data_IF_679742965202
#
_entry.id   IF_679742965202
#
_cell.length_a   1.000
_cell.length_b   1.000
_cell.length_c   1.000
_cell.angle_alpha   90.00
_cell.angle_beta   90.00
_cell.angle_gamma   90.00
#
_symmetry.space_group_name_H-M   'P 1'
#
loop_
_entity.id
_entity.type
_entity.pdbx_description
1 polymer ?
#
# COMPACT_ATOMS: atom_id res chain seq x y z
N UNK A 1 25.33 29.87 10.69
CA UNK A 1 25.02 28.65 11.19
C UNK A 1 24.96 27.40 9.98
N UNK A 2 24.40 27.61 9.29
CA UNK A 2 24.64 25.88 8.18
C UNK A 2 26.30 25.95 7.41
N UNK A 3 26.66 27.62 7.28
CA UNK A 3 28.08 27.74 6.54
C UNK A 3 29.11 27.05 7.53
N UNK A 4 28.61 27.14 9.03
CA UNK A 4 29.65 26.75 9.93
C UNK A 4 29.17 24.98 9.87
N UNK A 5 28.35 24.68 10.26
CA UNK A 5 28.25 23.16 10.16
C UNK A 5 28.75 22.90 8.64
N UNK A 6 29.05 23.38 7.46
CA UNK A 6 29.51 22.92 6.43
C UNK A 6 30.96 22.42 6.35
N UNK A 7 31.99 23.31 7.16
CA UNK A 7 32.87 23.62 7.46
C UNK A 7 33.13 22.76 8.27
N UNK A 8 32.72 21.97 9.61
CA UNK A 8 32.77 21.38 10.42
C UNK A 8 32.18 20.04 9.88
N UNK A 9 31.14 19.60 8.80
CA UNK A 9 31.52 18.23 8.30
C UNK A 9 32.43 18.45 7.38
N UNK A 10 33.05 19.55 6.73
CA UNK A 10 34.37 18.90 5.86
C UNK A 10 35.54 18.54 6.60
N UNK A 11 35.85 19.11 8.05
CA UNK A 11 37.25 18.79 8.44
C UNK A 11 36.94 17.55 8.95
N UNK A 12 35.32 16.95 9.76
CA UNK A 12 34.78 15.53 9.89
C UNK A 12 35.63 14.61 8.64
N UNK A 13 35.24 14.73 7.89
CA UNK A 13 35.40 13.69 6.66
C UNK A 13 36.86 13.85 6.63
N UNK A 14 37.48 15.15 6.11
CA UNK A 14 39.47 14.95 5.65
C UNK A 14 39.96 14.71 6.73
N UNK A 15 39.38 15.15 8.24
CA UNK A 15 40.30 14.29 9.21
C UNK A 15 40.01 12.55 9.16
N UNK A 16 39.01 12.04 8.51
CA UNK A 16 38.90 10.45 8.37
C UNK A 16 39.92 9.89 7.92
N UNK A 17 40.08 10.87 6.53
CA UNK A 17 41.59 9.90 5.23
C UNK A 17 40.35 9.16 4.10
N UNK A 18 39.61 8.84 4.00
CA UNK A 18 39.61 7.88 3.29
C UNK A 18 39.28 8.43 1.84
N UNK A 19 38.70 9.36 1.49
CA UNK A 19 39.12 9.98 0.19
C UNK A 19 39.42 11.41 -0.21
N UNK A 20 39.91 11.54 -1.14
CA UNK A 20 40.89 12.63 -1.75
C UNK A 20 40.10 14.14 -0.97
N UNK A 21 40.74 14.98 -0.81
CA UNK A 21 40.37 16.27 -0.06
C UNK A 21 39.68 17.01 -1.52
N UNK A 22 39.81 16.74 -3.01
CA UNK A 22 39.59 17.37 -4.41
C UNK A 22 37.61 17.10 -4.05
N UNK A 23 37.96 15.52 -3.82
CA UNK A 23 36.64 14.84 -3.64
C UNK A 23 35.56 15.29 -2.69
N UNK A 24 36.27 15.49 -1.41
CA UNK A 24 35.14 15.58 -0.41
C UNK A 24 34.96 17.29 -0.36
N UNK A 25 35.56 18.19 -1.33
CA UNK A 25 35.79 19.34 -0.75
C UNK A 25 34.36 20.00 -2.31
N UNK A 26 34.56 19.18 -3.47
CA UNK A 26 33.12 19.31 -4.27
C UNK A 26 31.77 19.04 -3.70
N UNK A 27 31.81 17.09 -2.66
CA UNK A 27 30.77 16.96 -2.98
C UNK A 27 30.12 17.28 -1.73
N UNK A 28 31.21 18.17 -0.65
CA UNK A 28 30.39 18.50 0.65
C UNK A 28 29.02 19.99 0.02
N UNK A 29 30.17 20.84 -0.90
CA UNK A 29 29.66 21.92 -1.61
C UNK A 29 28.33 21.23 -2.35
N UNK A 30 28.52 20.37 -3.39
CA UNK A 30 27.32 20.21 -3.93
C UNK A 30 25.86 19.55 -2.73
N UNK A 31 26.30 18.62 -1.65
CA UNK A 31 25.28 19.11 -0.58
C UNK A 31 24.56 19.79 0.07
N UNK A 32 25.28 20.34 0.33
CA UNK A 32 25.21 21.71 0.93
C UNK A 32 23.95 22.60 0.02
N UNK A 33 24.86 22.86 -1.09
CA UNK A 33 24.17 23.94 -1.52
C UNK A 33 23.64 23.09 -2.88
N UNK A 34 24.21 21.87 -3.94
CA UNK A 34 23.85 21.48 -5.05
C UNK A 34 22.59 20.92 -4.89
N UNK A 35 22.05 19.97 -4.14
CA UNK A 35 20.75 19.26 -3.23
C UNK A 35 19.91 20.15 -3.06
N UNK A 36 19.70 21.08 -2.88
CA UNK A 36 18.82 21.82 -2.24
C UNK A 36 17.71 21.39 -1.59
N UNK A 37 18.27 20.30 -0.18
CA UNK A 37 17.66 19.55 0.82
C UNK A 37 16.88 20.70 1.37
N UNK A 38 15.76 20.22 2.47
CA UNK A 38 14.83 20.82 3.27
C UNK A 38 15.99 21.43 4.40
N UNK A 39 15.64 23.16 4.62
CA UNK A 39 16.19 23.80 5.66
C UNK A 39 16.16 22.49 7.26
N UNK A 40 14.85 21.46 7.58
CA UNK A 40 14.98 20.90 8.14
C UNK A 40 16.18 19.43 8.39
N UNK A 41 16.37 19.44 7.54
CA UNK A 41 17.45 18.47 7.64
C UNK A 41 18.66 18.71 8.40
N UNK A 42 19.17 19.91 8.25
CA UNK A 42 20.16 20.25 9.14
C UNK A 42 19.92 21.27 10.43
N UNK A 43 18.16 20.74 10.88
CA UNK A 43 18.15 20.77 12.02
C UNK A 43 17.62 19.82 12.84
N UNK A 44 17.86 18.44 11.85
CA UNK A 44 17.19 16.93 12.79
C UNK A 44 18.65 16.35 12.46
N UNK A 45 19.82 16.64 11.81
CA UNK A 45 20.81 16.02 12.34
C UNK A 45 22.01 17.00 12.17
N UNK A 46 23.12 16.38 13.35
CA UNK A 46 24.21 16.67 13.68
C UNK A 46 25.22 16.87 12.59
N UNK A 47 26.00 17.97 12.74
CA UNK A 47 27.12 17.67 12.10
C UNK A 47 28.13 16.84 11.72
N UNK A 48 28.14 15.94 12.90
CA UNK A 48 29.05 14.27 13.00
C UNK A 48 27.89 13.46 11.86
N UNK A 49 26.99 13.67 12.55
CA UNK A 49 25.92 12.54 11.90
C UNK A 49 25.11 12.87 9.79
N UNK A 50 25.62 14.04 9.68
CA UNK A 50 25.94 14.76 8.25
C UNK A 50 27.41 14.08 7.69
N UNK A 51 28.33 14.57 8.14
CA UNK A 51 29.65 13.99 7.70
C UNK A 51 29.58 12.28 7.63
N UNK A 52 28.74 11.63 8.27
CA UNK A 52 28.62 10.13 7.87
C UNK A 52 27.86 10.06 6.81
N UNK A 53 26.44 11.07 6.64
CA UNK A 53 25.86 10.86 5.58
C UNK A 53 26.30 11.16 4.40
N UNK A 54 27.20 12.25 4.46
CA UNK A 54 27.93 12.68 3.34
C UNK A 54 29.00 11.39 2.88
N UNK A 55 29.79 10.71 4.10
CA UNK A 55 30.42 9.72 3.52
C UNK A 55 29.87 8.64 2.29
N UNK A 56 29.05 8.23 3.07
CA UNK A 56 27.73 7.63 2.82
C UNK A 56 27.64 7.75 1.24
N UNK A 57 26.94 8.98 1.00
CA UNK A 57 27.17 9.24 -0.37
C UNK A 57 28.15 9.53 -1.36
N UNK A 58 29.57 9.77 -0.45
CA UNK A 58 30.37 9.56 -1.67
C UNK A 58 30.61 8.36 -1.91
N UNK A 59 31.00 6.89 -1.13
CA UNK A 59 30.92 5.64 -1.28
C UNK A 59 30.05 5.10 -2.61
N UNK A 60 28.61 5.62 -2.58
CA UNK A 60 27.75 5.13 -3.22
C UNK A 60 27.60 5.80 -4.55
N UNK A 61 27.94 7.36 -5.00
CA UNK A 61 28.22 7.75 -5.74
C UNK A 61 29.77 6.75 -6.91
N UNK A 62 30.54 6.43 -5.81
CA UNK A 62 31.87 5.56 -6.14
C UNK A 62 31.35 4.29 -7.23
N UNK A 63 30.70 3.19 -6.17
CA UNK A 63 30.35 1.82 -6.46
C UNK A 63 29.75 2.00 -7.98
N UNK A 64 28.63 3.25 -7.47
CA UNK A 64 27.95 3.66 -9.36
C UNK A 64 28.64 4.13 -10.36
N UNK A 65 29.44 4.24 -10.40
CA UNK A 65 30.53 4.85 -11.49
C UNK A 65 31.25 3.05 -11.55
N UNK A 66 31.65 3.27 -10.72
CA UNK A 66 32.85 1.52 -10.64
C UNK A 66 31.68 0.46 -11.33
N UNK A 67 30.38 0.80 -11.84
CA UNK A 67 29.36 -0.66 -12.16
C UNK A 67 28.67 0.16 -13.64
N UNK A 68 29.27 0.44 -13.86
CA UNK A 68 29.05 1.90 -15.28
C UNK A 68 27.40 2.24 -14.90
N UNK A 69 26.77 2.00 -13.32
CA UNK A 69 25.58 2.55 -13.68
C UNK A 69 25.14 4.19 -12.99
N UNK A 70 25.39 4.75 -13.32
CA UNK A 70 26.14 6.00 -13.37
C UNK A 70 24.55 6.94 -12.86
N UNK A 71 23.26 6.14 -12.85
CA UNK A 71 22.46 6.79 -12.53
C UNK A 71 21.80 6.09 -11.36
N UNK A 72 22.02 5.16 -11.33
CA UNK A 72 21.25 4.10 -9.73
C UNK A 72 21.77 3.74 -8.95
N UNK A 73 21.96 4.67 -7.45
CA UNK A 73 22.75 4.49 -6.30
C UNK A 73 21.86 4.00 -5.05
N UNK A 74 22.30 3.20 -4.71
CA UNK A 74 21.52 2.77 -3.43
C UNK A 74 23.05 2.72 -2.41
N UNK A 75 22.90 2.86 -1.03
CA UNK A 75 23.48 2.86 0.11
C UNK A 75 22.54 2.21 1.53
N UNK A 76 23.14 1.27 2.38
CA UNK A 76 22.67 1.02 3.66
C UNK A 76 23.66 0.97 4.68
N UNK A 77 23.41 1.54 5.66
CA UNK A 77 24.05 1.13 6.88
C UNK A 77 23.36 1.07 8.34
N UNK A 78 22.69 -0.63 8.66
CA UNK A 78 22.13 -0.77 9.37
C UNK A 78 23.01 -1.05 10.85
N UNK A 79 22.21 -0.59 11.98
CA UNK A 79 23.02 -1.17 13.10
C UNK A 79 21.59 -1.38 13.58
N UNK A 80 21.29 -1.88 14.86
CA UNK A 80 20.54 -2.57 16.02
C UNK A 80 19.68 -2.01 16.05
N UNK A 81 19.80 -0.70 16.48
CA UNK A 81 19.22 0.58 16.72
C UNK A 81 18.42 1.51 15.58
N UNK A 82 19.65 1.78 14.14
CA UNK A 82 19.50 2.67 13.77
C UNK A 82 19.78 2.35 11.74
N UNK A 83 18.78 2.48 10.70
CA UNK A 83 18.77 2.74 10.12
C UNK A 83 19.08 3.75 8.88
N UNK A 84 20.28 3.98 7.86
CA UNK A 84 20.79 4.87 6.72
C UNK A 84 20.38 4.18 6.04
N UNK A 85 19.52 4.79 4.79
CA UNK A 85 19.71 4.41 3.21
C UNK A 85 19.34 5.75 2.25
N UNK A 86 20.21 5.34 1.81
CA UNK A 86 20.28 6.72 1.00
C UNK A 86 19.99 6.05 -0.71
N UNK A 87 18.94 6.70 -1.71
CA UNK A 87 18.90 6.46 -3.19
C UNK A 87 18.75 6.90 -4.05
N UNK A 88 19.01 6.93 -5.05
CA UNK A 88 17.89 8.02 -6.21
C UNK A 88 16.75 7.70 -6.77
N UNK A 89 16.09 8.83 -6.38
CA UNK A 89 15.07 8.70 -6.60
C UNK A 89 13.88 9.44 -8.04
N UNK A 90 13.25 8.79 -8.55
CA UNK A 90 12.41 9.21 -9.72
C UNK A 90 10.76 8.99 -9.44
N UNK A 91 10.01 9.83 -10.03
CA UNK A 91 8.64 10.50 -10.62
C UNK A 91 8.64 10.20 -11.34
N UNK A 92 7.34 9.57 -12.03
CA UNK A 92 6.24 8.62 -11.95
C UNK A 92 7.10 7.44 -11.59
N UNK A 93 7.81 7.03 -12.09
CA UNK A 93 8.53 5.65 -12.44
C UNK A 93 9.99 5.43 -11.34
N UNK A 94 9.95 4.55 -10.49
CA UNK A 94 10.58 4.68 -10.10
C UNK A 94 12.14 3.89 -10.50
N UNK A 95 13.32 4.67 -9.70
CA UNK A 95 14.34 3.94 -10.43
C UNK A 95 14.64 2.44 -9.93
N UNK A 96 15.63 1.06 -10.12
CA UNK A 96 15.56 0.48 -9.26
C UNK A 96 16.01 0.15 -8.22
N UNK A 97 17.19 1.14 -8.14
CA UNK A 97 17.57 1.30 -6.85
C UNK A 97 16.48 2.11 -5.61
N UNK A 98 15.91 2.95 -6.45
CA UNK A 98 14.79 3.41 -4.91
C UNK A 98 14.15 2.46 -4.75
N UNK A 99 13.52 1.03 -5.45
CA UNK A 99 12.95 -0.23 -5.53
C UNK A 99 13.45 -1.27 -4.37
N UNK A 100 14.74 -1.04 -4.72
CA UNK A 100 15.40 -2.60 -3.92
C UNK A 100 15.91 -1.62 -2.19
N UNK A 101 15.84 -0.16 -2.41
CA UNK A 101 16.01 0.69 -1.11
C UNK A 101 14.57 0.71 -0.41
N UNK A 102 13.35 0.64 -0.96
CA UNK A 102 12.16 0.52 0.10
C UNK A 102 12.02 -0.86 0.51
N UNK A 103 12.12 -1.91 -0.42
CA UNK A 103 12.03 -3.22 0.29
C UNK A 103 12.96 -3.02 1.18
N UNK A 104 14.20 -2.99 1.46
CA UNK A 104 15.43 -2.55 2.60
C UNK A 104 15.07 -2.13 3.70
N UNK A 105 14.39 -0.76 3.45
CA UNK A 105 13.92 -0.16 4.44
C UNK A 105 12.72 -1.14 5.24
N UNK A 106 11.88 -1.35 4.35
CA UNK A 106 10.47 -2.03 4.71
C UNK A 106 10.83 -3.63 5.64
N UNK A 107 12.12 -4.01 4.92
CA UNK A 107 12.50 -5.25 5.95
C UNK A 107 13.27 -5.15 7.40
N UNK A 108 13.57 -3.76 7.31
CA UNK A 108 13.99 -3.42 8.34
C UNK A 108 12.79 -2.54 9.26
N UNK A 109 12.26 -2.21 9.02
CA UNK A 109 10.73 -1.74 9.55
C UNK A 109 10.32 -2.44 10.48
N UNK A 110 10.26 -4.03 9.71
CA UNK A 110 9.33 -5.00 10.19
C UNK A 110 10.17 -6.08 11.24
N UNK A 111 11.54 -5.58 10.75
CA UNK A 111 12.97 -6.47 11.68
C UNK A 111 12.70 -5.97 13.17
N UNK A 112 12.88 -4.43 13.07
CA UNK A 112 12.48 -3.61 14.27
C UNK A 112 11.60 -3.56 14.99
N UNK A 113 10.54 -4.77 14.92
CA UNK A 113 9.54 -4.24 15.22
C UNK A 113 9.59 -5.34 16.98
N UNK A 114 9.07 -4.47 18.02
CA UNK A 114 9.00 -5.09 19.40
C UNK A 114 7.57 -4.65 20.51
N UNK A 115 7.32 -5.48 21.20
CA UNK A 115 6.16 -4.82 21.74
C UNK A 115 6.31 -3.76 22.40
N UNK A 116 7.47 -3.26 23.06
CA UNK A 116 8.04 -1.92 23.94
C UNK A 116 9.10 -0.85 23.01
N UNK A 117 8.83 -1.19 21.40
CA UNK A 117 9.72 -0.26 20.88
C UNK A 117 8.76 0.56 19.96
N UNK A 118 8.95 1.76 19.98
CA UNK A 118 8.59 3.03 19.01
C UNK A 118 9.86 2.74 17.75
N UNK A 119 9.03 2.71 16.53
CA UNK A 119 9.94 3.06 15.46
C UNK A 119 9.61 4.21 14.71
N UNK A 120 10.23 4.75 14.85
CA UNK A 120 10.71 6.27 13.68
C UNK A 120 11.22 6.43 12.46
N UNK A 121 10.48 6.58 11.49
CA UNK A 121 11.29 6.88 10.13
C UNK A 121 11.14 8.41 9.53
N UNK A 122 12.26 8.82 9.09
CA UNK A 122 12.32 9.73 8.65
C UNK A 122 12.35 9.50 6.92
N UNK A 123 12.04 10.19 5.95
CA UNK A 123 12.41 10.50 4.75
C UNK A 123 12.62 11.74 4.46
N UNK A 124 13.40 12.11 3.03
CA UNK A 124 13.97 13.62 2.85
C UNK A 124 14.52 13.65 1.31
N UNK A 125 13.61 13.84 0.53
CA UNK A 125 14.09 14.08 -0.79
C UNK A 125 14.98 15.86 -0.87
N UNK A 126 15.70 15.06 -1.51
CA UNK A 126 16.65 16.40 -2.43
C UNK A 126 15.41 17.69 -3.87
N UNK A 127 15.58 18.44 -4.10
CA UNK A 127 15.23 19.38 -4.88
C UNK A 127 16.57 19.26 -6.34
N UNK A 128 17.31 19.13 -5.98
CA UNK A 128 18.54 18.95 -7.34
C UNK A 128 18.83 17.66 -7.32
N UNK A 129 19.24 17.48 -8.10
CA UNK A 129 20.38 15.89 -8.51
C UNK A 129 20.70 15.21 -7.82
N UNK A 130 21.06 14.17 -7.47
CA UNK A 130 21.72 13.96 -6.69
C UNK A 130 23.56 14.00 -7.43
N UNK A 131 23.65 13.77 -8.33
CA UNK A 131 24.94 13.92 -9.15
C UNK A 131 24.90 14.91 -10.24
N UNK A 132 25.93 15.22 -10.23
CA UNK A 132 26.67 17.16 -10.87
C UNK A 132 25.87 17.11 -12.25
N UNK A 133 24.78 17.72 -12.78
CA UNK A 133 24.33 17.44 -14.37
C UNK A 133 23.17 16.57 -14.15
N UNK A 134 22.86 15.55 -13.53
CA UNK A 134 22.34 14.53 -13.36
C UNK A 134 20.46 15.17 -13.12
N UNK A 135 20.03 13.81 -13.53
CA UNK A 135 17.89 14.45 -13.40
C UNK A 135 17.56 13.94 -12.20
N UNK A 136 17.73 12.65 -11.59
CA UNK A 136 17.84 12.39 -10.52
C UNK A 136 18.10 12.37 -9.46
N UNK A 137 16.96 12.80 -8.40
CA UNK A 137 17.27 13.05 -7.22
C UNK A 137 17.67 12.69 -6.11
N UNK A 138 18.24 12.89 -4.89
CA UNK A 138 18.55 11.79 -3.80
C UNK A 138 17.30 11.66 -2.80
N UNK A 139 17.03 10.55 -2.65
CA UNK A 139 16.12 10.11 -1.35
C UNK A 139 17.14 9.69 -0.50
N UNK A 140 16.96 10.04 1.01
CA UNK A 140 17.80 9.87 2.41
C UNK A 140 15.95 9.36 3.38
N UNK A 141 16.82 7.92 4.14
CA UNK A 141 15.67 7.60 4.87
C UNK A 141 16.35 7.08 6.21
N UNK A 142 16.07 7.37 7.67
CA UNK A 142 16.72 7.25 8.61
C UNK A 142 15.55 7.27 9.47
N UNK A 143 16.15 5.64 9.71
CA UNK A 143 14.80 5.09 11.02
C UNK A 143 15.48 4.79 11.73
N UNK A 144 14.60 4.86 13.30
CA UNK A 144 15.38 4.55 14.67
C UNK A 144 14.36 3.73 15.47
N UNK A 145 14.77 3.24 16.15
CA UNK A 145 14.45 2.58 17.19
C UNK A 145 14.79 2.79 18.44
N UNK A 146 13.71 3.29 19.06
CA UNK A 146 13.37 3.80 20.60
C UNK A 146 12.44 2.51 21.70
N UNK A 147 12.72 3.33 22.99
CA UNK A 147 11.68 2.52 23.80
C UNK A 147 10.30 3.70 23.98
N UNK A 148 9.22 2.62 24.08
CA UNK A 148 8.41 3.34 24.75
C UNK A 148 8.23 3.75 26.39
N UNK A 149 7.87 4.58 26.76
CA UNK A 149 8.04 4.73 28.78
C UNK A 149 7.11 3.92 29.19
N UNK A 150 5.92 3.91 28.34
CA UNK A 150 4.38 3.00 28.88
C UNK A 150 4.93 1.53 29.09
N UNK A 151 4.57 1.13 30.09
CA UNK A 151 4.76 -0.29 30.36
C UNK A 151 3.68 -1.45 30.15
N UNK A 152 2.12 -0.53 30.25
CA UNK A 152 1.08 -0.58 29.90
C UNK A 152 0.22 0.36 29.02
N UNK A 153 -0.49 -0.41 28.34
CA UNK A 153 -1.32 0.79 27.64
C UNK A 153 -2.76 0.44 28.10
N UNK A 154 -3.30 1.35 28.40
CA UNK A 154 -5.16 1.02 28.60
C UNK A 154 -5.72 0.66 27.36
N UNK A 155 -6.63 0.05 26.94
CA UNK A 155 -7.28 -0.62 25.53
C UNK A 155 -8.40 0.74 25.59
N UNK A 156 -8.00 1.36 23.81
CA UNK A 156 -8.74 2.15 24.02
C UNK A 156 -8.11 3.89 24.43
N UNK A 157 -6.82 3.21 24.26
CA UNK A 157 -5.91 5.07 25.00
C UNK A 157 -6.29 5.45 23.49
N UNK A 158 -5.83 7.15 23.96
CA UNK A 158 -5.26 7.46 22.65
C UNK A 158 -4.65 8.94 22.77
N UNK A 159 -4.05 9.28 24.06
CA UNK A 159 -3.09 10.41 24.63
C UNK A 159 -2.20 9.90 23.89
N UNK A 160 -1.41 10.92 23.13
CA UNK A 160 -0.14 10.91 22.42
C UNK A 160 1.19 11.10 23.55
N UNK A 161 0.67 11.94 24.84
CA UNK A 161 1.32 12.24 25.83
C UNK A 161 1.90 10.68 26.44
N UNK A 162 0.81 9.70 26.61
CA UNK A 162 1.19 8.31 26.93
C UNK A 162 2.12 7.55 26.51
N UNK A 163 1.19 7.39 24.76
CA UNK A 163 1.71 6.43 23.59
C UNK A 163 2.82 6.73 22.82
N UNK A 164 3.25 7.75 23.09
CA UNK A 164 4.41 8.16 22.46
C UNK A 164 5.70 8.31 22.87
N UNK A 165 7.22 7.92 22.19
CA UNK A 165 8.24 8.35 22.70
C UNK A 165 8.69 9.32 23.27
N UNK A 166 9.10 9.20 24.56
CA UNK A 166 10.31 10.84 25.02
C UNK A 166 10.84 11.40 23.63
N UNK A 167 11.76 11.47 23.02
CA UNK A 167 11.99 11.47 21.26
C UNK A 167 10.66 12.35 20.94
N UNK A 168 9.89 11.63 20.51
CA UNK A 168 8.68 12.31 19.97
C UNK A 168 8.31 13.45 20.45
N UNK A 169 8.01 13.24 21.89
CA UNK A 169 7.40 14.29 22.40
C UNK A 169 8.16 15.96 22.51
N UNK A 170 9.58 15.60 22.38
CA UNK A 170 10.47 16.57 22.85
C UNK A 170 11.05 17.30 21.21
N UNK A 171 11.26 16.26 20.39
CA UNK A 171 11.24 16.94 18.85
C UNK A 171 10.04 17.65 17.95
N UNK A 172 8.74 17.01 18.60
CA UNK A 172 7.46 18.18 17.55
C UNK A 172 7.01 18.99 17.99
N UNK A 173 7.15 19.71 17.24
CA UNK A 173 6.18 21.24 17.30
C UNK A 173 4.43 20.85 18.12
N UNK A 174 4.05 21.67 18.82
CA UNK A 174 2.90 21.69 19.14
C UNK A 174 1.72 21.48 18.65
N UNK A 175 2.04 22.51 17.14
CA UNK A 175 1.03 22.30 16.22
C UNK A 175 0.80 20.90 15.47
N UNK A 176 2.32 20.03 15.47
CA UNK A 176 2.18 19.33 14.90
C UNK A 176 1.79 17.97 15.74
N UNK A 177 1.78 17.61 17.28
CA UNK A 177 1.07 16.78 18.22
C UNK A 177 -0.17 17.26 18.22
N UNK A 178 -0.91 18.02 18.42
CA UNK A 178 -2.08 18.35 17.97
C UNK A 178 -2.71 17.35 16.67
N UNK A 179 -1.90 17.43 15.34
CA UNK A 179 -2.31 17.08 14.33
C UNK A 179 -2.66 15.40 14.35
N UNK A 180 -1.42 14.85 15.14
CA UNK A 180 -1.14 13.49 15.36
C UNK A 180 -2.06 13.12 16.76
N UNK A 181 -2.77 13.77 17.73
CA UNK A 181 -3.35 13.37 18.33
C UNK A 181 -5.11 13.16 18.18
N UNK A 182 -5.14 14.04 16.84
CA UNK A 182 -6.74 14.08 16.19
C UNK A 182 -6.69 12.65 14.94
N UNK A 183 -5.12 12.46 14.58
CA UNK A 183 -5.56 11.54 13.69
C UNK A 183 -5.75 9.99 15.32
N UNK A 184 -5.03 10.12 15.94
CA UNK A 184 -5.02 9.16 16.86
C UNK A 184 -6.21 8.74 17.21
N UNK A 185 -6.93 9.68 17.89
CA UNK A 185 -8.86 9.30 18.39
C UNK A 185 -9.22 8.78 17.04
N UNK A 186 -9.40 9.93 15.89
CA UNK A 186 -10.13 9.06 14.66
C UNK A 186 -9.68 7.79 14.67
N UNK A 187 -8.42 6.92 14.33
CA UNK A 187 -7.93 5.69 14.23
C UNK A 187 -8.62 4.44 15.23
N UNK A 188 -8.81 4.83 16.49
CA UNK A 188 -9.06 4.46 17.64
C UNK A 188 -10.28 4.31 17.56
N UNK A 189 -11.35 5.37 17.65
CA UNK A 189 -12.86 5.32 17.23
C UNK A 189 -13.37 4.89 16.37
N UNK A 190 -12.93 4.97 14.85
CA UNK A 190 -13.07 4.24 13.76
C UNK A 190 -12.92 3.01 13.32
N UNK A 191 -11.90 2.41 14.41
CA UNK A 191 -11.65 0.98 14.36
C UNK A 191 -11.44 0.78 12.47
N UNK A 192 -10.78 2.11 11.64
CA UNK A 192 -10.11 1.73 10.37
C UNK A 192 -8.95 2.87 10.43
N UNK A 193 -7.88 2.52 9.22
CA UNK A 193 -7.14 4.02 8.61
C UNK A 193 -8.05 4.80 8.51
N UNK A 194 -7.48 6.29 8.53
CA UNK A 194 -8.46 7.49 8.48
C UNK A 194 -6.70 8.66 7.55
N UNK A 195 -6.99 9.21 6.88
CA UNK A 195 -6.66 9.96 5.71
C UNK A 195 -7.03 11.54 6.58
N UNK A 196 -6.38 12.29 6.42
CA UNK A 196 -6.68 14.28 6.68
C UNK A 196 -5.90 14.37 5.76
N UNK A 197 -6.28 15.92 5.57
CA UNK A 197 -5.62 16.65 4.42
C UNK A 197 -5.50 17.93 5.06
N UNK A 198 -4.32 18.51 5.62
CA UNK A 198 -4.62 19.69 5.84
C UNK A 198 -3.38 20.74 4.98
N UNK A 199 -3.86 21.62 4.79
CA UNK A 199 -2.86 22.85 4.22
C UNK A 199 -1.42 22.74 4.79
N UNK A 200 -0.19 23.49 3.93
CA UNK A 200 1.12 23.41 4.41
C UNK A 200 1.13 24.22 5.06
N UNK A 201 -0.02 25.11 5.32
CA UNK A 201 0.82 26.78 5.96
C UNK A 201 0.39 26.84 7.34
N UNK A 202 -0.77 25.48 7.61
CA UNK A 202 -0.53 25.06 9.19
C UNK A 202 0.61 24.32 9.93
N UNK A 203 1.53 24.12 9.01
CA UNK A 203 2.89 23.94 9.51
C UNK A 203 3.77 24.58 10.03
N UNK A 204 4.84 24.94 10.36
CA UNK A 204 5.90 26.10 10.50
C UNK A 204 7.02 25.26 9.75
N UNK A 205 7.09 26.34 8.69
CA UNK A 205 8.00 26.56 7.45
C UNK A 205 8.23 27.31 6.44
N UNK A 206 9.27 26.97 5.45
CA UNK A 206 9.73 27.75 4.34
C UNK A 206 8.59 27.48 3.06
N UNK A 207 7.23 27.18 3.83
CA UNK A 207 5.95 26.49 2.97
C UNK A 207 4.97 27.41 2.55
N UNK A 208 4.55 28.88 1.97
CA UNK A 208 3.23 29.00 1.99
C UNK A 208 1.91 28.32 1.32
N UNK A 209 2.60 27.32 0.97
CA UNK A 209 1.10 26.81 0.20
C UNK A 209 1.58 25.10 0.18
N UNK A 210 1.02 24.09 -0.49
CA UNK A 210 0.82 22.75 -0.76
C UNK A 210 0.18 22.34 0.34
N UNK A 211 0.24 20.72 0.81
CA UNK A 211 -0.62 20.05 1.23
C UNK A 211 0.40 19.14 2.55
N UNK A 212 0.11 18.72 3.25
CA UNK A 212 0.63 17.73 4.28
C UNK A 212 -0.58 16.63 4.29
N UNK A 213 -0.27 15.93 3.81
CA UNK A 213 -1.56 14.39 4.03
C UNK A 213 -0.76 13.27 5.24
N UNK A 214 -1.98 13.85 6.62
CA UNK A 214 -1.52 12.45 7.52
C UNK A 214 -2.69 11.45 7.25
N UNK A 215 -1.64 10.30 7.51
CA UNK A 215 -2.71 9.15 7.31
C UNK A 215 -2.50 8.46 8.92
N UNK A 216 -2.99 7.65 9.40
CA UNK A 216 -3.22 6.63 10.58
C UNK A 216 -3.68 5.31 10.43
N UNK A 217 -3.38 4.50 10.85
CA UNK A 217 -3.74 3.12 10.77
C UNK A 217 -3.41 2.33 11.55
N UNK A 218 -4.29 1.31 12.68
CA UNK A 218 -4.12 0.32 13.65
C UNK A 218 -3.26 -0.57 12.68
N UNK A 219 -2.10 -0.87 13.08
CA UNK A 219 -0.94 -1.99 12.90
C UNK A 219 -2.06 -3.44 12.59
N UNK A 220 -2.24 -3.98 11.57
CA UNK A 220 -2.50 -5.52 11.19
C UNK A 220 -1.14 -6.07 11.82
N UNK A 221 -1.61 -7.45 11.98
CA UNK A 221 -0.33 -8.97 12.11
C UNK A 221 -0.16 -8.80 10.53
N UNK A 222 0.34 -8.16 10.01
CA UNK A 222 1.06 -8.61 8.29
C UNK A 222 1.92 -7.86 7.81
N UNK A 223 2.54 -7.19 8.57
CA UNK A 223 3.66 -5.75 8.43
C UNK A 223 3.38 -4.35 8.25
N UNK A 224 4.17 -3.95 8.14
CA UNK A 224 4.30 -1.61 8.15
C UNK A 224 3.70 -1.73 6.83
N UNK A 225 2.91 -0.76 6.78
CA UNK A 225 2.01 -0.63 5.51
C UNK A 225 2.94 0.54 4.51
N UNK A 226 4.22 0.51 4.72
CA UNK A 226 5.42 1.36 4.19
C UNK A 226 5.18 1.34 2.96
N UNK A 227 5.61 -0.09 2.31
CA UNK A 227 5.25 -0.30 0.90
C UNK A 227 4.15 -0.33 -0.18
N UNK A 228 3.01 -0.40 0.66
CA UNK A 228 1.48 0.11 0.03
C UNK A 228 1.68 1.68 -0.27
N UNK A 229 2.25 2.27 0.70
CA UNK A 229 2.36 4.12 0.79
C UNK A 229 3.43 4.68 -0.11
N UNK A 230 4.28 3.95 -0.35
CA UNK A 230 5.38 3.97 -1.90
C UNK A 230 4.75 3.45 -3.10
N UNK A 231 3.43 2.77 -2.80
CA UNK A 231 3.34 2.20 -4.28
C UNK A 231 2.12 3.08 -4.58
N UNK A 232 1.21 3.66 -3.19
CA UNK A 232 -0.09 4.71 -3.65
C UNK A 232 0.71 5.99 -4.23
N UNK A 233 1.84 6.24 -3.86
CA UNK A 233 2.62 7.90 -4.32
C UNK A 233 2.74 7.41 -5.57
N UNK A 234 3.69 6.68 -6.18
CA UNK A 234 4.15 6.64 -7.78
C UNK A 234 2.91 6.35 -7.95
N UNK A 235 1.48 5.55 -7.78
CA UNK A 235 0.77 5.50 -8.67
C UNK A 235 0.03 6.96 -9.27
N UNK A 236 -0.12 8.06 -8.12
CA UNK A 236 -0.51 9.01 -7.82
C UNK A 236 0.59 10.06 -8.83
N UNK A 237 1.60 9.55 -8.91
CA UNK A 237 2.91 10.70 -10.03
C UNK A 237 3.64 11.15 -8.27
N UNK A 238 3.18 11.47 -7.07
CA UNK A 238 3.61 12.45 -6.51
C UNK A 238 4.51 11.95 -5.47
N UNK A 239 5.78 13.12 -5.32
CA UNK A 239 6.90 12.75 -4.48
C UNK A 239 6.91 13.63 -3.44
N UNK A 240 6.99 13.07 -2.24
CA UNK A 240 6.76 14.03 -1.13
C UNK A 240 8.38 14.33 -1.18
N UNK A 241 8.15 16.10 -0.29
CA UNK A 241 9.48 16.29 -0.01
C UNK A 241 9.93 15.73 1.29
N UNK A 242 9.25 15.31 1.94
CA UNK A 242 9.70 14.43 3.22
C UNK A 242 8.08 13.96 4.13
N UNK A 243 8.77 12.63 4.08
CA UNK A 243 7.45 12.11 5.40
C UNK A 243 8.00 11.83 6.25
N UNK A 244 7.05 11.51 7.68
CA UNK A 244 7.33 10.86 8.80
C UNK A 244 6.61 9.91 9.20
N UNK A 245 7.21 8.88 9.52
CA UNK A 245 6.62 7.72 10.37
C UNK A 245 6.74 7.57 11.41
N UNK A 246 5.80 7.41 12.22
CA UNK A 246 5.48 7.08 13.77
C UNK A 246 4.43 6.13 14.34
N UNK A 247 5.41 5.11 14.99
CA UNK A 247 4.56 3.93 15.76
C UNK A 247 4.32 4.50 17.12
N UNK A 248 3.07 3.93 18.00
CA UNK A 248 2.55 4.46 18.73
C UNK A 248 2.48 2.99 19.73
N UNK A 249 3.00 3.36 21.26
CA UNK A 249 2.45 2.24 22.39
C UNK A 249 1.11 1.41 22.31
N UNK A 250 -0.28 1.90 21.69
CA UNK A 250 -1.06 1.43 21.41
C UNK A 250 -1.23 0.65 20.25
N UNK A 251 -0.25 0.23 19.09
CA UNK A 251 0.07 -0.12 18.20
C UNK A 251 -0.28 0.33 16.67
N UNK A 252 -0.76 1.89 17.02
CA UNK A 252 -1.00 2.38 15.56
C UNK A 252 0.32 3.45 15.26
N UNK A 253 -0.08 3.28 13.94
CA UNK A 253 1.20 3.76 13.10
C UNK A 253 0.34 5.40 12.21
N UNK A 254 1.50 5.98 12.25
CA UNK A 254 1.15 7.11 11.72
C UNK A 254 2.15 7.82 10.76
N UNK A 255 1.48 8.35 9.66
CA UNK A 255 2.35 9.30 8.39
C UNK A 255 2.27 10.70 8.02
N UNK A 256 3.17 11.63 8.31
CA UNK A 256 2.74 12.96 8.03
C UNK A 256 3.67 13.05 6.62
N UNK A 257 2.85 13.28 5.55
CA UNK A 257 3.47 13.36 4.26
C UNK A 257 3.80 14.85 3.85
N UNK A 258 4.68 15.26 3.33
CA UNK A 258 4.84 16.94 2.67
C UNK A 258 4.66 16.89 1.25
N UNK A 259 3.93 17.74 0.83
CA UNK A 259 3.73 18.04 -0.62
C UNK A 259 3.42 19.94 -0.50
N UNK A 260 4.85 20.39 -0.98
CA UNK A 260 4.61 21.64 -1.48
C UNK A 260 4.00 22.29 -2.36
N UNK A 261 4.15 21.24 -3.15
CA UNK A 261 4.22 21.97 -4.77
C UNK A 261 2.32 21.10 -5.28
N UNK A 262 1.69 20.00 -4.67
CA UNK A 262 0.76 19.52 -5.03
C UNK A 262 -0.72 20.52 -4.78
N UNK A 263 -1.52 20.08 -5.52
CA UNK A 263 -3.13 20.62 -5.66
C UNK A 263 -3.67 19.50 -4.83
N UNK A 264 -5.19 20.51 -4.41
CA UNK A 264 -6.15 19.69 -3.59
C UNK A 264 -6.58 18.65 -4.76
N UNK A 265 -6.98 18.42 -5.60
CA UNK A 265 -7.37 17.45 -6.47
C UNK A 265 -6.66 16.67 -6.57
N UNK A 266 -5.29 16.81 -6.25
CA UNK A 266 -3.66 15.24 -6.05
C UNK A 266 -3.81 15.12 -4.90
N UNK A 267 -4.29 15.67 -4.00
CA UNK A 267 -4.20 15.07 -2.62
C UNK A 267 -5.42 13.79 -1.97
N UNK A 268 -6.59 14.80 -2.81
CA UNK A 268 -8.32 13.82 -2.64
C UNK A 268 -7.77 12.79 -3.57
N UNK A 269 -7.75 12.56 -4.66
CA UNK A 269 -6.90 11.08 -5.34
C UNK A 269 -5.55 10.35 -4.62
N UNK A 270 -4.56 10.81 -3.81
CA UNK A 270 -4.04 10.34 -3.21
C UNK A 270 -4.61 9.66 -1.87
N UNK A 271 -5.35 10.78 -1.26
CA UNK A 271 -6.32 9.90 0.01
C UNK A 271 -7.22 9.11 -0.63
N UNK A 272 -7.90 9.01 -1.62
CA UNK A 272 -8.84 7.49 -2.11
C UNK A 272 -7.52 6.60 -2.40
N UNK A 273 -6.37 6.42 -2.95
CA UNK A 273 -5.89 5.52 -3.70
C UNK A 273 -5.22 4.98 -2.01
N UNK A 274 -4.49 5.98 -0.97
CA UNK A 274 -3.81 5.11 0.46
C UNK A 274 -5.17 4.18 1.21
N UNK A 275 -6.50 4.73 1.27
CA UNK A 275 -7.51 4.54 1.53
C UNK A 275 -7.54 2.69 0.94
N UNK A 276 -7.59 2.87 -0.33
CA UNK A 276 -8.20 1.68 -1.25
C UNK A 276 -7.00 0.77 -0.71
N UNK A 277 -5.52 1.28 -0.81
CA UNK A 277 -4.34 0.43 -0.58
C UNK A 277 -4.67 -0.43 0.74
N UNK A 278 -5.48 0.52 1.97
CA UNK A 278 -6.07 -0.66 3.46
C UNK A 278 -6.94 -1.34 3.00
N UNK A 279 -7.45 -1.29 2.07
CA UNK A 279 -8.66 -2.68 1.48
C UNK A 279 -7.73 -4.00 0.89
N UNK A 280 -6.78 -3.65 0.14
CA UNK A 280 -5.52 -4.20 -0.35
C UNK A 280 -4.87 -5.27 0.69
N UNK A 281 -5.60 -6.04 1.26
CA UNK A 281 -5.01 -7.12 2.05
C UNK A 281 -3.88 -8.10 1.43
N UNK A 282 -2.69 -8.52 1.36
CA UNK A 282 -2.30 -9.90 1.06
C UNK A 282 -2.49 -10.75 1.57
N UNK A 283 -3.04 -11.97 1.41
CA UNK A 283 -3.19 -13.06 2.44
C UNK A 283 -2.40 -13.99 1.64
N UNK A 284 -1.32 -14.71 2.23
CA UNK A 284 -0.43 -15.30 1.57
C UNK A 284 -0.99 -16.80 1.10
N UNK A 285 -0.14 -16.58 -0.33
CA UNK A 285 -0.98 -17.82 -1.35
C UNK A 285 -2.43 -17.60 -1.94
N UNK A 286 -3.32 -16.64 -1.59
CA UNK A 286 -4.62 -16.01 -2.13
C UNK A 286 -4.65 -14.92 -2.70
N UNK A 287 -4.71 -13.93 -2.15
CA UNK A 287 -4.96 -12.38 -2.74
C UNK A 287 -3.96 -11.93 -3.59
N UNK A 288 -2.17 -12.34 -3.13
CA UNK A 288 -1.15 -11.76 -3.12
C UNK A 288 -0.29 -11.46 -4.67
N UNK A 289 -1.16 -12.41 -5.53
CA UNK A 289 -1.10 -12.46 -6.83
C UNK A 289 -1.87 -11.23 -7.26
N UNK A 290 -3.19 -10.79 -7.08
CA UNK A 290 -3.69 -9.56 -7.82
C UNK A 290 -2.69 -8.13 -6.41
N UNK A 291 -2.49 -8.35 -5.25
CA UNK A 291 -1.91 -7.18 -4.57
C UNK A 291 -0.47 -7.24 -5.26
N UNK A 292 0.41 -8.00 -5.97
CA UNK A 292 1.91 -7.89 -6.61
C UNK A 292 1.38 -7.35 -8.04
N UNK A 293 0.20 -7.85 -8.23
CA UNK A 293 0.02 -7.02 -9.56
C UNK A 293 -0.44 -5.22 -9.70
N UNK A 294 -1.52 -4.85 -8.25
CA UNK A 294 -1.66 -3.39 -7.99
C UNK A 294 0.13 -2.89 -7.61
N UNK A 295 0.70 -3.61 -7.06
CA UNK A 295 2.23 -2.86 -6.43
C UNK A 295 3.31 -2.77 -7.54
N UNK A 296 3.03 -3.71 -8.30
CA UNK A 296 3.96 -3.18 -9.87
C UNK A 296 3.05 -2.53 -10.76
N UNK A 297 1.85 -1.77 -10.23
CA UNK A 297 1.21 -1.15 -11.16
C UNK A 297 0.67 -1.85 -12.50
N UNK A 298 0.24 -2.73 -12.94
CA UNK A 298 0.09 -3.57 -13.47
C UNK A 298 -1.25 -3.74 -14.09
N UNK A 299 -2.54 -3.25 -12.76
CA UNK A 299 -3.81 -2.86 -12.89
C UNK A 299 -3.45 -1.47 -11.63
N UNK A 300 -4.70 -0.78 -11.56
CA UNK A 300 -5.17 0.19 -10.62
C UNK A 300 -5.69 -0.88 -9.14
N UNK A 301 -5.47 0.34 -8.26
CA UNK A 301 -5.73 -0.23 -6.68
C UNK A 301 -7.40 -0.39 -6.92
N UNK A 302 -8.09 -0.05 -7.46
CA UNK A 302 -10.14 -0.03 -8.12
C UNK A 302 -10.11 -1.25 -8.62
N UNK A 303 -9.35 -2.07 -9.61
CA UNK A 303 -9.74 -2.80 -10.33
C UNK A 303 -9.12 -4.24 -9.32
N UNK A 304 -7.99 -4.10 -8.52
CA UNK A 304 -7.35 -5.15 -7.74
C UNK A 304 -8.69 -5.35 -6.56
N UNK A 305 -9.00 -4.47 -5.93
CA UNK A 305 -10.49 -4.33 -5.08
C UNK A 305 -11.46 -5.38 -5.65
N UNK A 306 -11.58 -4.73 -7.08
CA UNK A 306 -13.25 -5.18 -7.89
C UNK A 306 -12.45 -6.94 -8.11
N UNK A 307 -11.57 -7.17 -8.40
CA UNK A 307 -10.89 -8.43 -8.79
C UNK A 307 -11.31 -9.23 -7.63
N UNK A 308 -10.89 -8.35 -6.73
CA UNK A 308 -10.78 -9.08 -4.94
C UNK A 308 -12.43 -9.96 -4.82
N UNK A 309 -13.56 -8.79 -4.69
CA UNK A 309 -14.37 -9.22 -4.95
C UNK A 309 -15.23 -10.22 -5.91
N UNK A 310 -14.58 -10.06 -7.22
CA UNK A 310 -15.61 -10.92 -8.12
C UNK A 310 -14.71 -11.63 -8.11
N UNK A 311 -13.62 -12.37 -7.11
CA UNK A 311 -13.13 -14.04 -7.12
C UNK A 311 -13.80 -14.55 -5.79
N UNK A 312 -13.85 -13.41 -4.68
CA UNK A 312 -15.02 -14.37 -3.84
C UNK A 312 -16.15 -14.23 -4.66
N UNK A 313 -17.04 -13.84 -5.57
CA UNK A 313 -18.54 -14.24 -5.73
C UNK A 313 -18.02 -15.12 -6.67
N UNK A 314 -17.49 -15.61 -7.87
CA UNK A 314 -16.58 -16.87 -8.05
C UNK A 314 -17.19 -17.63 -7.54
N UNK A 315 -15.80 -17.82 -6.93
CA UNK A 315 -15.87 -19.23 -5.64
C UNK A 315 -17.21 -19.14 -4.91
N UNK A 316 -17.84 -18.36 -4.61
CA UNK A 316 -19.02 -18.75 -3.68
C UNK A 316 -20.18 -19.17 -4.57
N UNK A 317 -20.14 -18.90 -5.75
CA UNK A 317 -21.36 -19.03 -6.46
C UNK A 317 -21.31 -19.97 -7.94
N UNK A 318 -20.26 -20.10 -8.15
CA UNK A 318 -19.96 -21.59 -8.77
C UNK A 318 -20.98 -22.34 -9.13
N UNK A 319 -21.29 -22.65 -9.91
CA UNK A 319 -22.26 -23.68 -10.57
C UNK A 319 -22.12 -25.25 -10.42
N UNK A 320 -21.19 -25.51 -9.40
CA UNK A 320 -20.87 -26.88 -8.93
C UNK A 320 -21.96 -28.17 -9.10
N UNK A 321 -22.87 -27.91 -8.85
CA UNK A 321 -23.90 -29.13 -9.16
C UNK A 321 -24.19 -29.59 -10.72
N UNK A 322 -23.74 -28.17 -11.61
CA UNK A 322 -23.86 -29.09 -13.39
C UNK A 322 -22.43 -30.15 -13.67
N UNK A 323 -21.56 -29.99 -12.14
CA UNK A 323 -20.46 -31.34 -12.22
C UNK A 323 -21.07 -32.31 -11.56
N UNK A 324 -21.70 -32.32 -10.89
CA UNK A 324 -22.32 -34.06 -10.35
C UNK A 324 -23.43 -33.71 -10.46
N UNK A 325 -23.83 -34.44 -11.54
CA UNK A 325 -25.15 -34.97 -12.27
C UNK A 325 -25.64 -36.32 -11.81
N UNK A 326 -24.67 -36.73 -11.28
CA UNK A 326 -25.17 -37.71 -11.09
C UNK A 326 -25.42 -37.80 -9.12
N UNK A 327 -25.40 -37.16 -8.57
CA UNK A 327 -25.71 -36.71 -6.83
C UNK A 327 -26.55 -36.22 -7.16
N UNK A 328 -27.45 -35.36 -7.93
CA UNK A 328 -28.61 -35.04 -8.10
C UNK A 328 -29.67 -36.30 -8.31
N UNK A 329 -29.33 -37.52 -9.03
CA UNK A 329 -30.03 -38.61 -9.38
C UNK A 329 -29.78 -39.48 -8.10
N UNK A 330 -28.84 -39.60 -7.31
CA UNK A 330 -29.03 -40.11 -6.35
C UNK A 330 -29.75 -39.49 -5.14
N UNK A 331 -29.81 -38.14 -5.28
CA UNK A 331 -30.46 -37.29 -3.92
C UNK A 331 -32.19 -37.27 -4.03
N UNK A 332 -32.21 -37.87 -5.26
CA UNK A 332 -33.78 -37.72 -6.01
C UNK A 332 -34.46 -39.50 -5.17
N UNK A 333 -33.74 -40.66 -5.57
CA UNK A 333 -33.41 -41.45 -4.94
C UNK A 333 -33.79 -42.05 -3.63
N UNK A 334 -32.98 -41.06 -2.75
CA UNK A 334 -32.66 -41.11 -0.92
C UNK A 334 -33.83 -40.15 -0.32
N UNK A 335 -34.63 -39.40 -1.36
CA UNK A 335 -35.57 -38.51 -0.77
C UNK A 335 -35.97 -39.05 0.59
N UNK A 336 -36.72 -40.34 0.79
CA UNK A 336 -37.27 -41.02 1.54
C UNK A 336 -36.20 -41.46 3.25
N UNK A 337 -35.32 -41.47 3.17
CA UNK A 337 -33.84 -41.60 3.42
C UNK A 337 -33.23 -40.21 4.33
N UNK A 338 -33.86 -39.66 5.01
CA UNK A 338 -33.15 -38.75 5.47
C UNK A 338 -31.57 -38.74 6.64
N UNK A 339 -31.24 -39.80 7.08
CA UNK A 339 -30.06 -40.19 7.07
C UNK A 339 -28.60 -40.42 6.02
N UNK A 340 -29.59 -40.85 5.05
CA UNK A 340 -28.38 -41.14 4.01
C UNK A 340 -28.19 -40.05 3.23
N UNK A 341 -29.41 -39.34 3.08
CA UNK A 341 -28.89 -37.84 2.41
C UNK A 341 -27.80 -36.94 3.16
N UNK A 342 -28.29 -36.89 4.39
CA UNK A 342 -26.96 -36.10 4.94
C UNK A 342 -25.63 -36.90 4.96
N UNK A 343 -25.40 -37.96 4.60
CA UNK A 343 -23.93 -39.07 4.40
C UNK A 343 -23.99 -38.29 2.89
N UNK A 344 -25.08 -38.49 2.26
CA UNK A 344 -24.85 -37.57 0.39
C UNK A 344 -24.31 -36.53 0.49
N UNK A 345 -24.52 -35.33 1.17
CA UNK A 345 -24.52 -33.95 1.55
C UNK A 345 -23.22 -33.86 2.19
N UNK A 346 -22.52 -34.58 2.90
CA UNK A 346 -21.42 -34.39 3.73
C UNK A 346 -20.53 -34.89 2.27
N UNK A 347 -20.63 -35.76 1.86
CA UNK A 347 -19.62 -36.59 0.67
C UNK A 347 -19.45 -35.22 -0.69
N UNK A 348 -20.43 -35.06 -0.94
CA UNK A 348 -20.94 -33.85 -1.80
C UNK A 348 -20.20 -32.81 -1.66
N UNK A 349 -20.48 -32.34 0.27
CA UNK A 349 -19.44 -30.90 0.32
C UNK A 349 -17.58 -31.10 0.24
N UNK A 350 -17.51 -32.50 0.68
CA UNK A 350 -15.98 -33.06 0.14
C UNK A 350 -15.81 -33.35 -1.59
N UNK A 351 -16.33 -33.52 -2.00
CA UNK A 351 -15.65 -33.41 -3.59
C UNK A 351 -15.71 -32.02 -3.89
N UNK A 352 -16.85 -31.31 -3.45
CA UNK A 352 -17.25 -29.97 -4.37
C UNK A 352 -15.80 -29.19 -3.80
N UNK A 353 -14.90 -29.50 -2.73
CA UNK A 353 -14.44 -28.50 -1.64
C UNK A 353 -12.83 -28.69 -3.14
N UNK A 354 -12.69 -30.01 -3.91
CA UNK A 354 -11.98 -30.52 -4.22
C UNK A 354 -12.04 -29.58 -5.87
N UNK A 355 -13.09 -29.48 -6.25
CA UNK A 355 -13.43 -29.42 -7.84
C UNK A 355 -13.23 -27.58 -7.73
N UNK A 356 -12.97 -26.59 -7.15
CA UNK A 356 -12.50 -25.26 -7.54
C UNK A 356 -12.16 -24.51 -6.41
N UNK A 357 -10.85 -24.11 -6.03
CA UNK A 357 -10.08 -23.91 -5.27
C UNK A 357 -10.30 -22.34 -5.27
N UNK A 358 -9.87 -21.34 -4.76
CA UNK A 358 -9.77 -19.75 -4.82
C UNK A 358 -8.36 -19.75 -5.27
N UNK A 359 -7.79 -20.37 -5.30
CA UNK A 359 -6.01 -20.15 -5.36
C UNK A 359 -6.08 -20.45 -7.24
N UNK A 360 -7.03 -21.44 -7.62
CA UNK A 360 -7.18 -21.23 -9.23
C UNK A 360 -8.19 -20.45 -9.44
N UNK A 361 -8.56 -19.36 -9.19
CA UNK A 361 -9.26 -18.56 -9.78
C UNK A 361 -8.49 -17.46 -9.73
N UNK A 362 -7.90 -17.41 -8.66
CA UNK A 362 -6.66 -15.89 -8.97
C UNK A 362 -5.49 -16.34 -9.78
N UNK A 363 -5.30 -17.62 -10.16
CA UNK A 363 -4.32 -17.74 -11.16
C UNK A 363 -4.78 -17.76 -12.56
N UNK A 364 -6.30 -17.76 -12.91
CA UNK A 364 -6.75 -17.36 -13.76
C UNK A 364 -7.18 -16.06 -14.46
N UNK A 365 -7.30 -15.50 -13.00
CA UNK A 365 -7.58 -13.60 -12.91
C UNK A 365 -6.14 -13.33 -13.35
N UNK A 366 -4.72 -13.65 -13.06
CA UNK A 366 -3.82 -12.83 -13.25
C UNK A 366 -3.39 -13.52 -14.76
N UNK A 367 -3.65 -14.64 -15.82
CA UNK A 367 -3.40 -14.69 -16.31
C UNK A 367 -3.74 -14.10 -17.76
N UNK A 368 -5.36 -13.10 -17.23
CA UNK A 368 -6.51 -12.77 -17.96
C UNK A 368 -6.46 -11.43 -17.73
N UNK A 369 -5.39 -10.82 -16.93
CA UNK A 369 -5.45 -9.40 -16.19
C UNK A 369 -5.99 -8.77 -17.18
N UNK A 370 -5.94 -8.32 -18.65
CA UNK A 370 -6.32 -7.62 -19.79
C UNK A 370 -8.02 -7.49 -19.66
N UNK A 371 -8.41 -9.34 -19.57
CA UNK A 371 -10.03 -9.24 -19.40
C UNK A 371 -10.48 -8.72 -17.81
N UNK A 372 -9.84 -8.95 -16.84
CA UNK A 372 -10.19 -8.71 -15.59
C UNK A 372 -10.30 -6.61 -15.53
N UNK A 373 -9.63 -5.72 -16.02
CA UNK A 373 -9.59 -4.93 -16.08
C UNK A 373 -10.79 -4.67 -17.33
N UNK A 374 -11.29 -5.09 -18.69
CA UNK A 374 -12.33 -4.82 -19.29
C UNK A 374 -13.39 -5.35 -18.33
N UNK A 375 -13.24 -6.35 -17.82
CA UNK A 375 -14.59 -6.30 -17.10
C UNK A 375 -14.61 -5.46 -15.52
N UNK A 376 -14.00 -4.67 -14.98
CA UNK A 376 -13.81 -3.87 -14.61
C UNK A 376 -14.76 -2.62 -15.00
N UNK A 377 -14.13 -2.34 -16.10
CA UNK A 377 -14.97 -1.18 -16.49
C UNK A 377 -16.26 -1.27 -16.91
N UNK A 378 -16.71 -2.42 -17.43
CA UNK A 378 -18.21 -2.75 -17.07
C UNK A 378 -18.89 -3.05 -15.86
N UNK A 379 -18.40 -3.17 -14.81
CA UNK A 379 -18.83 -2.83 -13.72
C UNK A 379 -18.51 -1.41 -13.36
N UNK A 380 -17.80 -0.75 -13.40
CA UNK A 380 -18.14 0.87 -13.50
C UNK A 380 -18.96 1.47 -13.95
N UNK A 381 -19.24 1.03 -15.32
CA UNK A 381 -20.15 1.70 -15.94
C UNK A 381 -21.92 1.23 -15.27
N UNK A 382 -22.00 -0.09 -14.76
CA UNK A 382 -23.05 -0.23 -14.14
C UNK A 382 -23.43 -0.02 -12.94
N UNK A 383 -22.20 -0.04 -12.04
CA UNK A 383 -22.20 1.23 -10.86
C UNK A 383 -22.49 2.33 -10.67
N UNK A 384 -21.90 2.98 -11.70
CA UNK A 384 -22.52 4.21 -12.03
C UNK A 384 -23.23 4.92 -12.24
N UNK A 385 -23.89 3.94 -12.93
CA UNK A 385 -25.83 4.10 -13.74
C UNK A 385 -25.87 4.68 -14.92
N UNK A 386 -24.28 4.49 -15.84
CA UNK A 386 -23.70 4.94 -17.20
C UNK A 386 -24.76 3.80 -17.99
N UNK A 387 -25.00 2.25 -17.46
CA UNK A 387 -25.23 1.19 -18.29
C UNK A 387 -26.45 0.61 -17.08
N UNK A 388 -27.05 -0.37 -17.83
CA UNK A 388 -28.50 -0.79 -17.14
C UNK A 388 -27.50 -2.49 -16.83
N UNK A 389 -27.60 -3.21 -15.20
CA UNK A 389 -27.13 -4.65 -15.57
C UNK A 389 -27.85 -5.10 -16.56
N UNK A 390 -26.95 -6.16 -16.78
CA UNK A 390 -27.20 -7.19 -18.18
C UNK A 390 -26.53 -7.57 -19.00
N UNK A 391 -26.44 -8.15 -19.99
CA UNK A 391 -25.48 -9.36 -20.45
C UNK A 391 -24.66 -8.39 -21.38
N UNK A 392 -23.06 -8.88 -21.22
CA UNK A 392 -22.41 -8.08 -22.50
C UNK A 392 -21.53 -9.28 -23.18
N UNK A 393 -22.20 -9.18 -24.25
CA UNK A 393 -22.18 -10.06 -25.51
C UNK A 393 -20.40 -9.75 -25.88
N UNK A 394 -20.03 -9.02 -26.27
CA UNK A 394 -18.68 -8.54 -26.47
C UNK A 394 -17.48 -8.67 -25.46
N UNK A 395 -17.89 -9.02 -24.46
CA UNK A 395 -16.97 -9.83 -23.20
C UNK A 395 -17.29 -10.98 -22.99
N UNK A 396 -18.27 -11.66 -23.06
CA UNK A 396 -18.82 -12.99 -23.47
C UNK A 396 -18.07 -13.71 -24.20
N UNK A 397 -17.76 -13.45 -25.78
CA UNK A 397 -17.34 -13.63 -26.81
C UNK A 397 -15.80 -13.53 -26.55
N UNK A 398 -15.35 -12.17 -26.04
CA UNK A 398 -13.74 -12.08 -25.47
C UNK A 398 -13.38 -13.23 -25.08
N UNK A 399 -14.31 -13.65 -23.16
CA UNK A 399 -13.98 -14.68 -22.53
C UNK A 399 -13.83 -15.80 -23.29
N UNK A 400 -14.87 -16.42 -24.07
CA UNK A 400 -15.04 -17.32 -24.76
C UNK A 400 -14.01 -17.92 -25.96
N UNK A 401 -13.11 -16.65 -26.34
CA UNK A 401 -12.22 -16.80 -27.07
C UNK A 401 -10.99 -17.00 -26.37
N UNK A 402 -10.74 -16.46 -25.44
CA UNK A 402 -9.29 -16.36 -24.63
C UNK A 402 -9.53 -17.71 -23.82
N UNK A 403 -10.16 -18.43 -23.03
CA UNK A 403 -10.47 -19.69 -22.51
C UNK A 403 -10.30 -21.37 -23.33
N UNK A 404 -9.42 -21.97 -23.43
CA UNK A 404 -9.82 -23.33 -24.05
C UNK A 404 -10.45 -24.16 -23.56
N UNK A 405 -10.35 -24.50 -21.87
CA UNK A 405 -11.00 -24.81 -21.05
C UNK A 405 -12.26 -24.93 -20.51
N UNK A 406 -13.36 -25.73 -20.45
CA UNK A 406 -14.57 -24.90 -20.57
C UNK A 406 -15.07 -24.55 -18.97
N UNK A 407 -13.97 -24.89 -17.66
CA UNK A 407 -14.53 -24.61 -16.48
C UNK A 407 -13.49 -23.33 -16.24
N UNK A 408 -12.38 -22.77 -16.62
CA UNK A 408 -11.99 -21.49 -17.34
C UNK A 408 -12.67 -20.66 -17.26
N UNK A 409 -13.55 -20.74 -18.70
CA UNK A 409 -14.57 -19.76 -19.10
C UNK A 409 -15.41 -19.37 -18.43
N UNK A 410 -15.68 -20.67 -17.39
CA UNK A 410 -17.24 -20.70 -16.53
C UNK A 410 -16.79 -20.07 -15.63
N UNK A 411 -15.95 -19.60 -14.90
CA UNK A 411 -15.35 -19.09 -13.78
C UNK A 411 -15.14 -17.50 -14.39
N UNK A 412 -14.99 -17.04 -15.40
CA UNK A 412 -14.57 -15.81 -16.14
C UNK A 412 -16.15 -15.33 -16.58
N UNK A 413 -16.92 -15.97 -16.44
CA UNK A 413 -18.25 -15.67 -16.99
C UNK A 413 -19.26 -15.09 -15.91
N UNK A 414 -18.30 -16.14 -14.84
CA UNK A 414 -19.05 -15.53 -13.37
C UNK A 414 -18.61 -14.30 -13.00
N UNK A 415 -17.63 -13.97 -13.18
CA UNK A 415 -17.33 -12.09 -12.83
C UNK A 415 -18.45 -11.86 -14.15
N UNK A 416 -18.51 -11.60 -15.12
CA UNK A 416 -19.39 -11.41 -15.63
C UNK A 416 -20.76 -11.77 -15.02
N UNK A 417 -21.48 -12.77 -14.56
CA UNK A 417 -22.48 -12.52 -14.10
C UNK A 417 -22.54 -11.56 -12.43
N UNK A 418 -21.35 -11.24 -12.19
CA UNK A 418 -21.50 -10.87 -11.20
C UNK A 418 -21.66 -9.62 -11.28
N UNK A 419 -21.10 -8.38 -12.13
CA UNK A 419 -21.39 -7.31 -12.67
C UNK A 419 -23.08 -7.19 -13.20
N UNK A 420 -23.33 -7.99 -14.19
CA UNK A 420 -24.56 -8.00 -14.28
C UNK A 420 -26.00 -8.35 -13.20
N UNK A 421 -25.69 -8.59 -12.03
CA UNK A 421 -26.06 -9.03 -10.61
C UNK A 421 -26.09 -7.80 -10.07
N UNK A 422 -24.90 -6.88 -10.54
CA UNK A 422 -25.19 -5.49 -8.80
C UNK A 422 -26.58 -4.54 -9.50
N UNK A 423 -26.83 -4.26 -8.05
CA UNK A 423 -28.22 -3.64 -8.16
C UNK A 423 -27.93 -2.10 -7.52
N UNK A 424 -26.32 -2.63 -6.42
CA UNK A 424 -26.27 -1.39 -5.93
C UNK A 424 -24.67 -1.59 -5.01
N UNK A 425 -24.42 -0.79 -4.79
CA UNK A 425 -22.99 -1.04 -4.47
C UNK A 425 -22.18 0.81 -3.48
N UNK A 426 -21.17 0.42 -2.55
CA UNK A 426 -20.54 1.50 -1.99
C UNK A 426 -19.25 2.11 -2.59
N UNK A 427 -19.10 1.14 -4.10
CA UNK A 427 -17.45 1.03 -3.92
C UNK A 427 -17.02 2.70 -5.19
N UNK A 428 -17.84 3.72 -5.35
CA UNK A 428 -18.10 4.92 -5.94
C UNK A 428 -17.88 6.14 -4.79
N UNK A 429 -18.48 5.61 -3.52
CA UNK A 429 -18.83 6.92 -3.15
C UNK A 429 -17.80 7.73 -2.55
N UNK A 430 -18.47 9.12 -2.27
CA UNK A 430 -17.54 10.14 -1.76
C UNK A 430 -16.45 9.49 -1.22
N UNK A 431 -16.67 9.25 0.45
CA UNK A 431 -16.35 8.77 1.04
C UNK A 431 -15.90 7.29 1.01
N UNK A 432 -14.43 6.95 1.03
CA UNK A 432 -14.06 5.76 1.09
C UNK A 432 -14.52 4.96 1.95
N UNK A 433 -15.61 3.64 1.45
CA UNK A 433 -15.83 2.99 2.85
C UNK A 433 -14.91 1.95 3.52
N UNK A 434 -15.11 1.37 4.62
CA UNK A 434 -13.77 0.51 5.60
C UNK A 434 -14.73 -1.00 4.76
N UNK A 435 -15.39 -1.14 4.32
CA UNK A 435 -15.58 -2.31 3.35
C UNK A 435 -16.75 -2.21 1.80
N UNK A 436 -16.15 -2.88 1.44
CA UNK A 436 -17.07 -2.62 0.10
C UNK A 436 -18.40 -3.60 0.13
N UNK A 437 -19.35 -3.03 -0.05
CA UNK A 437 -20.95 -3.81 -0.32
C UNK A 437 -21.28 -3.78 -1.54
N UNK A 438 -22.19 -5.16 -1.71
CA UNK A 438 -22.54 -5.31 -3.08
C UNK A 438 -24.50 -6.08 -2.81
N UNK A 439 -24.94 -5.07 -3.52
CA UNK A 439 -26.50 -5.79 -3.20
C UNK A 439 -26.56 -6.27 -4.92
N UNK A 440 -27.22 -7.34 -4.83
CA UNK A 440 -27.32 -8.83 -6.15
C UNK A 440 -28.39 -8.98 -6.32
N UNK A 441 -28.70 -8.84 -7.35
CA UNK A 441 -30.16 -9.63 -8.14
C UNK A 441 -30.13 -11.15 -8.08
N UNK A 442 -30.66 -11.40 -7.07
CA UNK A 442 -30.79 -12.83 -6.91
C UNK A 442 -31.58 -14.12 -7.79
N UNK A 443 -32.29 -13.17 -8.72
CA UNK A 443 -32.61 -13.89 -10.07
C UNK A 443 -31.82 -14.12 -11.24
N UNK A 444 -30.91 -13.05 -10.87
CA UNK A 444 -29.79 -13.09 -12.17
C UNK A 444 -28.32 -14.28 -11.51
N UNK A 445 -28.29 -14.31 -10.40
CA UNK A 445 -26.83 -14.82 -9.68
C UNK A 445 -27.61 -16.61 -9.66
N UNK A 446 -28.85 -16.61 -9.55
CA UNK A 446 -29.99 -18.14 -9.10
C UNK A 446 -30.16 -18.37 -10.61
N UNK A 447 -30.07 -17.81 -11.29
CA UNK A 447 -30.68 -18.26 -12.81
C UNK A 447 -30.13 -19.50 -13.03
N UNK A 448 -31.13 -20.35 -13.42
CA UNK A 448 -30.85 -21.90 -13.91
C UNK A 448 -30.55 -22.63 -12.14
N UNK A 449 -30.34 -22.41 -11.43
CA UNK A 449 -30.08 -23.25 -10.36
C UNK A 449 -31.14 -23.95 -9.81
N UNK A 450 -30.66 -25.04 -9.03
CA UNK A 450 -32.04 -26.16 -8.91
C UNK A 450 -32.20 -25.43 -6.94
N UNK A 451 -33.63 -24.84 -6.69
CA UNK A 451 -34.23 -24.49 -5.55
C UNK A 451 -34.45 -25.15 -4.52
N UNK A 452 -33.72 -26.65 -4.66
CA UNK A 452 -33.29 -27.41 -3.72
C UNK A 452 -32.30 -26.80 -2.71
N UNK A 453 -31.14 -26.35 -3.36
CA UNK A 453 -30.03 -25.88 -3.28
C UNK A 453 -29.95 -24.84 -2.27
N UNK A 454 -30.68 -24.01 -3.08
CA UNK A 454 -30.84 -23.01 -2.56
C UNK A 454 -32.18 -22.67 -2.29
N UNK A 455 -32.23 -21.56 -0.56
CA UNK A 455 -33.56 -21.40 -0.18
C UNK A 455 -34.41 -20.51 -0.97
N UNK A 456 -35.30 -20.83 -1.38
CA UNK A 456 -36.51 -19.88 -1.94
C UNK A 456 -36.18 -18.39 -2.14
N UNK A 457 -36.18 -17.70 -2.91
CA UNK A 457 -35.65 -15.80 -3.02
C UNK A 457 -36.33 -15.18 -1.81
N UNK A 458 -35.89 -14.74 -0.89
CA UNK A 458 -36.83 -13.73 0.16
C UNK A 458 -37.40 -12.52 -0.75
N UNK A 459 -38.82 -12.71 -0.88
CA UNK A 459 -39.53 -11.88 -1.55
C UNK A 459 -39.02 -10.17 -1.15
#
# INVERSE_FOLDING_TARGET
PVEETMNTVFELIVKEGVFSYTTVHAEVQHFFKGLNLHPIYFEHFTALQIAKHVHCLIAAKRVARATDDTNHMDFALKTDLTGFFLTTIASPVPTEAQVRTEEMVAKYLDESRGDRNNISLTFMASEGPAFKGGTERLGIFSAEQNRFDAVRVPEGETSIEVLASAKFLKEKTTAAKEQYQIIMEDVVAMRRGVVRIVPGSAYPGPYPGGFVLLFGTAEATSGCFFPELCSALRFEGLSPRRFYLETFANGVLTYSIFFPNAKEADMQRLQRTIMYSTLLRSFPGKSERIYGSVMQAKITHQVGLYLLAAVKFAYCFFPKEQYAREYTTVHKVLEQDPASQRKLEALYKLCMKELLSTERIYELVQRHLDLGVRLFEDFRRIAMGEQKPGANAELEKAIDAACADPQDRQILHMMLTFNASVLLTNFFKAETPGAFAFRLDPAVVLKDRPGNLYPAMPY
#
